data_IF_440117085509
#
_entry.id   IF_440117085509
#
_cell.length_a   1.000
_cell.length_b   1.000
_cell.length_c   1.000
_cell.angle_alpha   90.00
_cell.angle_beta   90.00
_cell.angle_gamma   90.00
#
_symmetry.space_group_name_H-M   'P 1'
#
loop_
_entity.id
_entity.type
_entity.pdbx_description
1 polymer ?
#
# COMPACT_ATOMS: atom_id res chain seq x y z
N UNK A 1 -2.43 1.75 -5.79
CA UNK A 1 -3.44 2.02 -6.65
C UNK A 1 -3.00 3.41 -7.18
N UNK A 2 -3.18 4.20 -8.17
CA UNK A 2 -2.65 5.53 -8.27
C UNK A 2 -4.10 6.06 -8.05
N UNK A 3 -3.83 7.18 -7.33
CA UNK A 3 -4.84 8.40 -6.96
C UNK A 3 -6.14 8.52 -8.26
N UNK A 4 -7.06 8.17 -7.76
CA UNK A 4 -7.97 8.48 -8.65
C UNK A 4 -8.04 10.10 -8.39
N UNK A 5 -8.29 11.00 -9.82
CA UNK A 5 -8.36 12.48 -9.90
C UNK A 5 -9.77 12.85 -10.49
N UNK A 6 -10.57 12.52 -11.49
CA UNK A 6 -11.69 12.40 -11.98
C UNK A 6 -12.64 13.21 -10.83
N UNK A 7 -12.96 14.59 -10.68
CA UNK A 7 -13.92 14.73 -9.81
C UNK A 7 -14.99 15.20 -11.02
N UNK A 8 -15.81 14.62 -10.03
CA UNK A 8 -17.14 14.51 -11.26
C UNK A 8 -17.50 16.00 -11.41
N UNK A 9 -18.32 16.18 -12.87
CA UNK A 9 -18.29 17.85 -13.66
C UNK A 9 -19.52 17.93 -13.60
N UNK A 10 -20.31 18.66 -13.57
CA UNK A 10 -21.84 19.03 -14.03
C UNK A 10 -22.08 20.06 -15.32
N UNK A 11 -22.47 18.99 -16.08
CA UNK A 11 -22.83 18.54 -17.53
C UNK A 11 -24.09 20.00 -17.73
N UNK A 12 -23.66 20.70 -18.75
CA UNK A 12 -24.90 21.93 -19.09
C UNK A 12 -26.50 21.17 -19.78
N UNK A 13 -25.63 20.15 -20.22
CA UNK A 13 -27.11 19.05 -20.65
C UNK A 13 -27.17 18.19 -19.30
N UNK A 14 -29.08 17.88 -20.12
CA UNK A 14 -29.61 16.87 -19.07
C UNK A 14 -29.02 15.75 -19.08
N UNK A 15 -27.91 14.52 -18.32
CA UNK A 15 -27.22 13.50 -18.18
C UNK A 15 -28.69 12.81 -19.18
N UNK A 16 -28.99 12.76 -20.06
CA UNK A 16 -29.94 11.30 -20.63
C UNK A 16 -28.83 10.53 -20.41
N UNK A 17 -28.88 9.34 -19.36
CA UNK A 17 -28.15 8.54 -18.71
C UNK A 17 -27.81 7.89 -20.31
N UNK A 18 -26.98 8.06 -20.87
CA UNK A 18 -26.37 6.99 -22.04
C UNK A 18 -26.64 5.98 -21.95
N UNK A 19 -27.17 4.39 -21.76
CA UNK A 19 -27.73 3.16 -21.77
C UNK A 19 -26.38 2.89 -21.73
N UNK A 20 -25.66 2.55 -20.63
CA UNK A 20 -24.68 1.99 -20.24
C UNK A 20 -23.76 1.44 -21.68
N UNK A 21 -23.41 1.82 -22.64
CA UNK A 21 -22.62 1.27 -23.35
C UNK A 21 -22.33 -0.06 -22.94
N UNK A 22 -21.91 -1.30 -23.44
CA UNK A 22 -21.83 -2.20 -22.79
C UNK A 22 -19.71 -2.17 -23.09
N UNK A 23 -19.81 -1.40 -22.45
CA UNK A 23 -18.21 -1.32 -22.15
C UNK A 23 -18.15 -2.79 -20.99
N UNK A 24 -18.10 -4.10 -21.48
CA UNK A 24 -18.00 -5.33 -20.41
C UNK A 24 -16.81 -4.79 -19.40
N UNK A 25 -16.97 -4.58 -18.10
CA UNK A 25 -16.53 -3.74 -17.20
C UNK A 25 -15.49 -4.76 -17.33
N UNK A 26 -14.43 -4.02 -17.70
CA UNK A 26 -12.63 -4.56 -17.49
C UNK A 26 -12.13 -5.37 -16.47
N UNK A 27 -11.23 -6.70 -16.06
CA UNK A 27 -11.21 -7.17 -14.93
C UNK A 27 -10.80 -5.60 -13.81
N UNK A 28 -9.92 -5.52 -14.17
CA UNK A 28 -9.34 -4.24 -13.97
C UNK A 28 -10.57 -3.16 -12.83
N UNK A 29 -11.81 -2.93 -13.38
CA UNK A 29 -12.70 -1.94 -12.77
C UNK A 29 -13.54 -3.03 -11.96
N UNK A 30 -13.41 -3.93 -12.10
CA UNK A 30 -13.69 -4.95 -11.11
C UNK A 30 -13.08 -5.12 -10.03
N UNK A 31 -11.94 -5.02 -10.08
CA UNK A 31 -10.77 -5.08 -8.95
C UNK A 31 -10.85 -3.54 -8.31
N UNK A 32 -11.44 -2.90 -9.18
CA UNK A 32 -11.53 -1.85 -8.38
C UNK A 32 -12.71 -1.44 -7.52
N UNK A 33 -13.92 -2.11 -7.85
CA UNK A 33 -15.25 -2.01 -6.91
C UNK A 33 -14.82 -2.65 -5.76
N UNK A 34 -14.27 -3.95 -6.36
CA UNK A 34 -14.66 -5.59 -5.26
C UNK A 34 -13.51 -5.76 -4.69
N UNK A 35 -12.32 -5.27 -4.89
CA UNK A 35 -11.23 -5.46 -4.87
C UNK A 35 -10.38 -5.08 -3.28
N UNK A 36 -10.13 -5.80 -2.60
CA UNK A 36 -9.42 -5.67 -0.93
C UNK A 36 -8.25 -4.77 -1.53
N UNK A 37 -7.99 -3.73 -0.76
CA UNK A 37 -6.39 -2.57 -0.48
C UNK A 37 -5.66 -3.29 0.24
N UNK A 38 -4.72 -3.65 -0.89
CA UNK A 38 -3.48 -4.35 -0.44
C UNK A 38 -1.80 -3.38 0.09
N UNK A 39 -0.87 -3.76 0.65
CA UNK A 39 0.28 -3.24 0.23
C UNK A 39 1.45 -4.52 -0.49
N UNK A 40 2.12 -4.26 -1.27
CA UNK A 40 2.93 -4.79 -2.32
C UNK A 40 4.27 -4.17 -2.14
N UNK A 41 5.21 -5.27 -1.90
CA UNK A 41 6.32 -5.02 -2.71
C UNK A 41 7.54 -6.41 -1.92
N UNK A 42 8.60 -5.84 -2.48
CA UNK A 42 9.83 -7.48 -2.32
C UNK A 42 10.65 -7.20 -1.23
N UNK A 43 11.06 -8.06 -0.57
CA UNK A 43 11.87 -7.87 0.37
C UNK A 43 13.00 -8.45 -0.66
N UNK A 44 14.35 -7.73 -0.18
CA UNK A 44 15.87 -8.29 -0.98
C UNK A 44 16.81 -7.82 0.40
N UNK A 45 17.91 -9.12 0.06
CA UNK A 45 18.66 -8.88 0.87
C UNK A 45 19.80 -7.34 1.20
N UNK A 46 19.67 -7.01 2.45
CA UNK A 46 20.35 -6.21 2.29
C UNK A 46 22.01 -5.66 2.04
N UNK A 47 22.51 -5.27 1.17
CA UNK A 47 24.14 -5.14 0.71
C UNK A 47 25.05 -4.70 2.19
N UNK A 48 24.38 -4.32 2.99
CA UNK A 48 25.62 -3.74 4.33
C UNK A 48 26.03 -4.64 4.93
N UNK A 49 26.97 -4.56 5.96
CA UNK A 49 27.81 -5.42 6.62
C UNK A 49 26.48 -5.35 7.82
N UNK A 50 26.82 -7.15 8.44
CA UNK A 50 25.58 -7.23 9.59
C UNK A 50 26.32 -6.26 10.82
N UNK A 51 26.87 -6.09 11.20
CA UNK A 51 27.18 -5.14 12.16
C UNK A 51 26.80 -3.68 12.16
N UNK A 52 26.38 -3.69 11.21
CA UNK A 52 26.04 -1.88 10.51
C UNK A 52 24.12 -1.65 10.00
N UNK A 53 23.83 -3.13 10.44
CA UNK A 53 22.50 -3.47 10.01
C UNK A 53 21.74 -3.47 11.43
N UNK A 54 21.28 -2.11 11.78
CA UNK A 54 20.45 -1.58 13.00
C UNK A 54 19.14 -1.78 12.35
N UNK A 55 18.06 -2.38 13.68
CA UNK A 55 16.84 -2.67 12.59
C UNK A 55 15.84 -0.85 12.46
N UNK A 56 16.60 -0.20 12.52
CA UNK A 56 16.09 1.22 12.19
C UNK A 56 16.98 1.89 11.07
N UNK A 57 17.56 1.37 9.84
CA UNK A 57 18.25 1.79 8.70
C UNK A 57 17.16 1.75 7.90
N UNK A 58 17.64 3.33 7.17
CA UNK A 58 16.71 4.08 6.21
C UNK A 58 16.10 3.10 5.54
N UNK A 59 16.38 1.96 4.96
CA UNK A 59 16.18 1.20 3.44
C UNK A 59 16.01 -0.17 4.54
N UNK A 60 16.25 -0.51 5.47
CA UNK A 60 16.58 -2.49 6.14
C UNK A 60 16.33 -2.14 7.56
N UNK A 61 14.86 -3.55 6.99
CA UNK A 61 14.49 -3.93 8.17
C UNK A 61 15.35 -4.99 8.96
N UNK A 62 16.14 -4.97 9.42
CA UNK A 62 16.44 -6.31 10.26
C UNK A 62 17.47 -7.52 9.01
N UNK A 63 17.89 -6.73 8.04
CA UNK A 63 19.01 -7.36 6.88
C UNK A 63 18.39 -7.22 6.01
N UNK A 64 16.88 -7.21 5.54
CA UNK A 64 15.97 -7.04 4.44
C UNK A 64 15.44 -5.41 4.08
N UNK A 65 15.83 -5.15 2.35
CA UNK A 65 15.56 -3.71 2.43
C UNK A 65 13.66 -4.06 1.28
N UNK A 66 12.88 -3.50 2.09
CA UNK A 66 11.94 -2.93 1.14
C UNK A 66 11.69 -2.56 -0.50
N UNK A 67 11.47 -3.26 -1.33
CA UNK A 67 11.20 -2.82 -2.93
C UNK A 67 10.27 -2.29 -3.03
N UNK A 68 9.53 -1.71 -3.65
CA UNK A 68 8.50 -0.91 -4.58
C UNK A 68 8.96 -0.71 -5.74
N UNK A 69 7.30 -0.95 -6.59
CA UNK A 69 7.42 -0.31 -7.76
C UNK A 69 6.70 0.90 -7.76
N UNK A 70 7.82 1.70 -8.19
CA UNK A 70 7.75 3.34 -8.32
C UNK A 70 6.42 3.75 -9.34
N UNK A 71 6.89 3.17 -10.34
CA UNK A 71 5.17 3.40 -11.52
C UNK A 71 4.49 2.05 -11.73
N UNK A 72 3.23 2.72 -12.31
CA UNK A 72 2.42 1.56 -13.12
C UNK A 72 1.87 2.07 -14.46
N UNK A 73 2.00 1.03 -15.60
CA UNK A 73 2.17 1.21 -16.54
C UNK A 73 0.65 1.07 -16.64
N UNK A 74 0.27 2.23 -17.42
CA UNK A 74 -1.39 1.81 -18.15
C UNK A 74 -1.75 1.98 -19.29
N UNK A 75 -2.36 0.81 -19.90
CA UNK A 75 -2.43 0.46 -21.44
C UNK A 75 -3.81 0.87 -22.12
N UNK A 76 -3.94 1.40 -23.09
CA UNK A 76 -5.12 1.62 -23.84
C UNK A 76 -6.63 2.21 -22.92
N UNK A 77 -6.06 3.10 -22.26
CA UNK A 77 -7.21 3.66 -21.08
C UNK A 77 -8.00 4.90 -22.10
N UNK A 78 -9.15 5.11 -22.14
CA UNK A 78 -9.72 6.13 -22.58
C UNK A 78 -10.16 6.88 -21.67
N UNK A 79 -9.92 8.23 -22.21
CA UNK A 79 -9.68 9.31 -21.49
C UNK A 79 -10.73 9.57 -20.59
N UNK A 80 -10.98 10.19 -19.66
CA UNK A 80 -12.05 10.33 -18.78
C UNK A 80 -12.67 11.37 -19.21
N UNK A 81 -12.17 12.78 -19.82
CA UNK A 81 -13.19 13.82 -20.36
C UNK A 81 -11.88 14.92 -20.97
N UNK A 82 -12.41 15.28 -22.03
CA UNK A 82 -11.63 16.04 -22.71
C UNK A 82 -12.01 17.63 -23.47
N UNK A 83 -11.41 18.21 -22.53
CA UNK A 83 -11.84 20.22 -22.58
C UNK A 83 -10.73 20.60 -23.64
N UNK A 84 -11.06 20.96 -25.01
CA UNK A 84 -9.76 21.71 -26.13
C UNK A 84 -8.65 20.57 -26.13
N UNK A 85 -8.04 21.16 -25.73
CA UNK A 85 -6.39 20.62 -25.55
C UNK A 85 -6.09 20.26 -24.37
N UNK A 86 -6.76 20.01 -23.65
CA UNK A 86 -7.10 19.26 -22.28
C UNK A 86 -7.08 17.70 -22.01
N UNK A 87 -6.59 16.50 -21.76
CA UNK A 87 -6.93 15.27 -22.32
C UNK A 87 -6.92 14.67 -20.33
N UNK A 88 -7.79 14.80 -19.77
CA UNK A 88 -7.95 14.51 -18.16
C UNK A 88 -8.40 12.62 -17.97
N UNK A 89 -7.07 12.21 -17.15
CA UNK A 89 -7.32 10.88 -17.24
C UNK A 89 -7.87 10.61 -15.70
N UNK A 90 -8.04 9.05 -15.37
CA UNK A 90 -8.78 8.86 -14.46
C UNK A 90 -8.03 8.38 -13.43
N UNK A 91 -6.24 8.25 -13.45
CA UNK A 91 -5.11 8.06 -12.52
C UNK A 91 -4.56 9.04 -12.71
N UNK A 92 -4.03 8.92 -11.82
CA UNK A 92 -2.65 9.88 -11.48
C UNK A 92 -1.90 10.16 -10.00
N UNK A 93 -0.40 10.78 -9.75
CA UNK A 93 0.33 11.74 -10.25
C UNK A 93 0.05 11.00 -11.81
N UNK A 94 0.74 11.58 -12.96
CA UNK A 94 1.08 11.42 -14.46
C UNK A 94 2.33 11.23 -13.89
N UNK A 95 3.19 10.52 -14.25
CA UNK A 95 4.52 10.50 -14.82
C UNK A 95 5.34 11.30 -16.09
N UNK A 96 4.42 9.77 -17.26
CA UNK A 96 4.85 10.18 -18.51
C UNK A 96 3.49 9.31 -19.59
N UNK A 97 3.64 10.19 -20.60
CA UNK A 97 2.78 9.57 -21.67
C UNK A 97 3.26 9.18 -22.66
N UNK A 98 3.70 7.55 -23.15
CA UNK A 98 4.23 7.09 -24.09
C UNK A 98 3.34 6.89 -25.62
N UNK A 99 2.17 7.21 -25.40
CA UNK A 99 1.43 7.11 -26.95
C UNK A 99 0.17 7.72 -26.34
N UNK A 100 -0.68 8.32 -27.55
CA UNK A 100 -2.39 9.59 -27.18
C UNK A 100 -2.32 8.89 -28.78
N UNK A 101 -3.62 8.86 -28.40
CA UNK A 101 -4.55 8.66 -29.56
C UNK A 101 -5.95 8.87 -30.07
N UNK A 102 -6.43 10.14 -31.23
CA UNK A 102 -7.64 10.10 -31.26
C UNK A 102 -8.39 9.58 -32.58
N UNK A 103 -9.40 8.62 -31.75
CA UNK A 103 -10.23 7.81 -33.13
C UNK A 103 -11.00 9.08 -33.84
N UNK A 104 -11.18 9.10 -35.62
CA UNK A 104 -11.61 9.71 -36.18
C UNK A 104 -11.96 9.04 -37.63
N UNK A 105 -13.59 8.72 -37.87
CA UNK A 105 -14.20 8.19 -38.91
C UNK A 105 -13.21 6.88 -39.04
N UNK A 106 -12.47 6.07 -38.48
CA UNK A 106 -11.70 4.90 -38.63
C UNK A 106 -10.41 5.16 -38.81
N UNK A 107 -10.03 6.36 -38.66
CA UNK A 107 -8.08 6.14 -38.49
C UNK A 107 -7.99 6.62 -37.28
N UNK A 108 -6.91 5.69 -37.03
CA UNK A 108 -6.15 6.26 -35.48
C UNK A 108 -5.19 7.65 -36.15
N UNK A 109 -5.20 8.65 -35.33
CA UNK A 109 -4.79 10.27 -35.01
C UNK A 109 -3.88 10.11 -34.20
N UNK A 110 -2.20 10.21 -33.97
CA UNK A 110 -1.53 10.67 -32.94
C UNK A 110 -1.92 11.88 -32.62
N UNK A 111 -1.83 11.94 -31.88
CA UNK A 111 -1.62 13.32 -30.86
C UNK A 111 -0.16 13.55 -30.27
N UNK A 112 -0.43 15.09 -30.23
CA UNK A 112 1.17 15.37 -29.67
C UNK A 112 1.07 15.84 -28.19
N UNK A 113 2.16 15.60 -27.37
CA UNK A 113 1.77 15.96 -25.90
C UNK A 113 2.86 16.82 -26.16
N UNK A 114 2.30 18.36 -25.16
CA UNK A 114 3.05 19.60 -24.76
C UNK A 114 3.48 19.54 -23.49
N UNK A 115 2.18 19.22 -22.70
CA UNK A 115 2.83 19.30 -21.45
C UNK A 115 1.71 17.91 -20.32
N UNK A 116 2.59 17.41 -19.20
CA UNK A 116 1.85 16.57 -18.69
C UNK A 116 1.82 17.44 -17.16
N UNK A 117 0.72 17.27 -16.74
CA UNK A 117 0.22 17.98 -15.15
C UNK A 117 -0.18 16.45 -14.49
N UNK A 118 -0.17 16.80 -13.42
CA UNK A 118 -0.49 15.40 -12.35
C UNK A 118 -1.98 14.79 -12.59
N UNK A 119 -3.32 15.31 -13.63
CA UNK A 119 -4.59 14.99 -13.89
C UNK A 119 -4.93 15.19 -15.10
N UNK A 120 -3.76 15.98 -15.74
CA UNK A 120 -4.31 16.00 -17.32
C UNK A 120 -2.94 16.21 -18.03
N UNK A 121 -3.15 15.57 -19.47
CA UNK A 121 -2.53 15.83 -20.20
C UNK A 121 -2.73 17.39 -21.33
N UNK A 122 -1.50 18.35 -21.74
CA UNK A 122 -1.97 19.25 -22.39
C UNK A 122 -1.58 18.87 -23.93
N UNK A 123 -2.09 18.88 -25.10
CA UNK A 123 -1.83 18.41 -26.26
C UNK A 123 -2.28 19.69 -27.44
N UNK A 124 -1.33 19.23 -28.70
CA UNK A 124 -1.13 20.76 -29.46
C UNK A 124 -2.30 20.53 -29.97
N UNK A 125 -2.92 19.71 -30.48
CA UNK A 125 -4.42 19.36 -31.47
C UNK A 125 -5.75 20.17 -30.56
N UNK A 126 -6.38 20.70 -30.87
CA UNK A 126 -7.92 21.34 -30.23
C UNK A 126 -8.98 20.03 -30.65
N UNK A 127 -9.46 19.39 -29.56
CA UNK A 127 -10.27 18.49 -29.35
C UNK A 127 -11.66 19.24 -28.99
N UNK A 128 -13.05 18.64 -29.24
CA UNK A 128 -14.41 18.63 -28.59
C UNK A 128 -14.79 17.77 -27.90
N UNK A 129 -15.32 18.20 -26.71
CA UNK A 129 -15.78 17.20 -25.49
C UNK A 129 -16.14 15.85 -25.75
N UNK A 130 -16.43 15.73 -27.18
CA UNK A 130 -17.02 14.53 -27.35
C UNK A 130 -16.15 13.25 -27.87
N UNK A 131 -14.52 13.61 -28.30
CA UNK A 131 -13.35 12.95 -28.64
C UNK A 131 -13.17 12.23 -27.87
N UNK A 132 -13.13 10.43 -27.91
CA UNK A 132 -12.56 9.62 -27.57
C UNK A 132 -11.18 9.44 -27.58
N UNK A 133 -10.01 9.86 -27.12
CA UNK A 133 -8.54 9.82 -26.65
C UNK A 133 -7.91 8.66 -26.25
N UNK A 134 -7.84 7.56 -26.97
CA UNK A 134 -6.97 6.70 -26.04
C UNK A 134 -5.44 6.98 -26.09
N UNK A 135 -5.04 6.56 -24.16
CA UNK A 135 -4.14 7.15 -23.87
C UNK A 135 -3.26 6.26 -22.99
N UNK A 136 -1.77 5.61 -23.64
CA UNK A 136 -0.85 4.66 -22.97
C UNK A 136 -0.05 5.72 -21.95
N UNK A 137 0.16 5.72 -20.87
CA UNK A 137 0.86 6.29 -19.55
C UNK A 137 1.48 5.68 -18.53
N UNK A 138 2.13 6.26 -17.58
CA UNK A 138 2.52 6.00 -16.07
C UNK A 138 1.88 6.80 -15.38
N UNK A 139 1.84 6.03 -14.07
CA UNK A 139 1.60 6.97 -13.03
C UNK A 139 2.09 6.32 -11.92
N UNK A 140 2.46 7.39 -10.91
CA UNK A 140 3.48 7.47 -9.92
C UNK A 140 2.42 6.54 -8.55
N UNK A 141 2.81 5.58 -8.48
CA UNK A 141 2.96 4.78 -7.04
C UNK A 141 3.14 5.35 -5.63
N UNK A 142 4.14 6.08 -5.90
CA UNK A 142 4.93 6.75 -4.87
C UNK A 142 4.64 8.22 -4.89
N UNK A 143 4.91 8.68 -3.31
CA UNK A 143 4.32 10.75 -3.38
C UNK A 143 5.08 10.51 -2.18
N UNK A 144 5.28 12.30 -2.61
CA UNK A 144 5.73 12.61 -1.17
C UNK A 144 5.01 13.87 -0.80
N UNK A 145 4.61 13.41 0.74
CA UNK A 145 3.65 14.39 1.75
C UNK A 145 4.29 15.14 2.39
N UNK A 146 4.01 16.21 2.36
CA UNK A 146 4.24 16.84 3.57
C UNK A 146 3.23 17.10 4.84
N UNK A 147 3.19 16.69 5.89
CA UNK A 147 2.14 16.70 6.42
C UNK A 147 3.03 17.93 8.26
N UNK A 148 1.80 18.04 8.49
CA UNK A 148 1.78 18.19 10.61
C UNK A 148 1.08 18.08 11.01
N UNK A 149 1.91 17.58 12.41
CA UNK A 149 1.59 16.76 13.57
C UNK A 149 1.49 17.50 14.34
N UNK A 150 0.66 17.59 15.45
CA UNK A 150 1.19 17.93 16.77
C UNK A 150 1.10 16.96 17.84
N UNK A 151 2.55 16.71 18.03
CA UNK A 151 3.34 16.01 18.93
C UNK A 151 3.24 16.33 20.64
N UNK A 152 2.45 15.37 21.13
CA UNK A 152 2.46 15.55 22.52
C UNK A 152 3.40 14.44 23.33
N UNK A 153 4.20 13.53 22.86
CA UNK A 153 4.32 12.02 23.24
C UNK A 153 5.58 11.82 21.73
N UNK A 154 6.29 10.88 22.46
CA UNK A 154 7.16 10.01 21.35
C UNK A 154 7.07 9.54 20.37
N UNK A 155 5.47 9.37 20.21
CA UNK A 155 4.76 8.58 18.54
C UNK A 155 4.15 9.40 18.19
N UNK A 156 4.00 9.70 17.42
CA UNK A 156 3.10 10.32 16.05
C UNK A 156 2.02 9.36 15.57
N UNK A 157 0.93 9.86 14.95
CA UNK A 157 0.24 9.04 13.89
C UNK A 157 -0.22 10.57 12.73
N UNK A 158 1.08 10.39 12.13
CA UNK A 158 0.44 11.31 10.59
C UNK A 158 -0.62 10.81 10.30
N UNK A 159 -1.49 11.83 9.80
CA UNK A 159 -2.93 11.85 8.99
C UNK A 159 -2.04 11.34 7.26
N UNK A 160 -2.61 10.77 6.67
CA UNK A 160 -2.64 10.33 5.42
C UNK A 160 -4.01 10.21 4.34
N UNK A 161 -3.74 10.72 3.34
CA UNK A 161 -4.68 10.43 2.53
C UNK A 161 -4.97 9.21 1.98
N UNK A 162 -5.86 8.49 2.25
CA UNK A 162 -6.45 7.85 1.52
C UNK A 162 -5.83 5.87 1.56
N UNK A 163 -5.83 6.00 2.68
CA UNK A 163 -4.83 4.15 3.04
C UNK A 163 -3.31 4.44 2.96
N UNK A 164 -2.85 5.52 2.67
CA UNK A 164 -1.36 5.23 2.40
C UNK A 164 -0.89 4.88 3.11
N UNK A 165 0.69 3.74 3.11
CA UNK A 165 1.63 3.83 4.12
C UNK A 165 2.42 4.56 4.05
N UNK A 166 3.45 4.36 4.94
CA UNK A 166 4.63 5.21 4.93
C UNK A 166 5.86 3.90 4.59
N UNK A 167 6.58 4.11 3.75
CA UNK A 167 7.66 3.57 2.98
C UNK A 167 9.04 4.15 3.00
N UNK A 168 8.92 5.82 3.73
CA UNK A 168 10.29 6.22 4.32
C UNK A 168 9.41 7.58 5.17
N UNK A 169 10.65 7.69 6.11
CA UNK A 169 10.29 8.82 7.06
C UNK A 169 11.30 9.72 6.83
N UNK A 170 11.12 11.23 6.48
CA UNK A 170 12.65 12.14 6.65
C UNK A 170 11.93 13.48 7.14
N UNK A 171 12.36 13.36 8.98
CA UNK A 171 12.07 14.55 9.38
C UNK A 171 12.59 15.90 8.94
N UNK A 172 11.91 16.73 9.43
CA UNK A 172 11.90 18.84 8.82
C UNK A 172 11.23 18.82 10.31
N UNK A 173 11.76 19.43 10.43
CA UNK A 173 12.00 20.99 11.39
C UNK A 173 10.52 21.02 12.28
N UNK A 174 11.03 21.07 13.78
CA UNK A 174 10.09 21.75 15.14
C UNK A 174 9.89 23.03 14.66
N UNK A 175 8.69 23.59 15.27
CA UNK A 175 9.24 25.22 15.12
C UNK A 175 9.91 25.71 15.94
N UNK A 176 11.03 26.70 15.38
CA UNK A 176 12.45 26.49 15.78
C UNK A 176 13.78 25.94 15.15
N UNK A 177 13.15 25.54 14.01
CA UNK A 177 14.73 25.44 13.12
C UNK A 177 15.64 23.96 13.89
N UNK A 178 14.99 23.19 14.94
CA UNK A 178 16.09 22.38 15.33
C UNK A 178 15.08 21.03 14.42
N UNK A 179 16.20 20.22 14.13
CA UNK A 179 15.99 18.77 13.62
C UNK A 179 15.63 17.77 14.53
N UNK A 180 14.90 16.81 14.73
CA UNK A 180 14.69 16.02 15.86
C UNK A 180 15.20 14.69 15.13
N UNK A 181 15.87 14.02 15.59
CA UNK A 181 16.24 12.44 15.21
C UNK A 181 14.87 11.59 15.38
N UNK A 182 14.46 10.90 14.04
CA UNK A 182 13.72 9.70 14.03
C UNK A 182 14.17 8.71 14.79
N UNK A 183 13.62 8.07 15.92
CA UNK A 183 13.66 6.31 16.32
C UNK A 183 13.33 5.49 15.78
N UNK A 184 12.33 5.41 15.02
CA UNK A 184 12.12 4.34 14.17
C UNK A 184 10.62 4.89 13.34
N UNK A 185 9.99 4.11 12.64
CA UNK A 185 8.73 4.12 11.83
C UNK A 185 8.55 3.00 11.56
N UNK A 186 6.74 2.78 11.89
CA UNK A 186 5.97 1.33 11.68
C UNK A 186 5.34 1.97 10.25
N UNK A 187 4.21 1.38 9.57
CA UNK A 187 3.48 1.45 8.65
C UNK A 187 3.00 2.52 8.86
N UNK A 188 2.32 2.78 9.99
CA UNK A 188 1.01 4.23 10.55
C UNK A 188 1.55 4.72 11.69
N UNK A 189 3.09 4.68 11.61
CA UNK A 189 3.19 5.53 13.03
C UNK A 189 4.89 5.96 13.12
N UNK A 190 5.20 7.22 13.48
CA UNK A 190 6.57 7.71 13.62
C UNK A 190 6.56 7.72 15.19
N UNK A 191 7.91 7.06 15.56
CA UNK A 191 8.60 7.41 16.73
C UNK A 191 9.97 7.91 16.80
N UNK A 192 10.19 9.33 18.12
CA UNK A 192 11.65 9.92 18.10
C UNK A 192 11.81 9.19 19.29
N UNK A 193 13.57 10.24 18.96
CA UNK A 193 14.66 9.65 20.24
C UNK A 193 13.58 10.15 21.77
N UNK A 194 13.56 11.32 21.16
CA UNK A 194 13.16 12.27 22.92
C UNK A 194 11.36 12.66 22.47
N UNK A 195 11.03 13.05 23.27
CA UNK A 195 9.63 13.51 23.58
C UNK A 195 9.40 14.49 22.94
N UNK A 196 8.68 15.18 22.25
CA UNK A 196 8.51 15.79 20.86
C UNK A 196 7.09 16.61 21.54
N UNK A 197 7.12 18.14 21.97
CA UNK A 197 5.72 18.88 22.08
C UNK A 197 5.86 20.26 21.39
N UNK A 198 4.58 20.12 20.40
CA UNK A 198 4.08 21.06 19.49
C UNK A 198 4.21 20.15 18.22
N UNK A 199 3.96 21.22 17.27
CA UNK A 199 3.52 21.40 15.61
C UNK A 199 4.94 20.66 15.19
N UNK A 200 4.94 19.29 14.86
CA UNK A 200 6.26 18.90 13.99
C UNK A 200 5.87 18.37 12.25
N UNK A 201 6.67 19.21 11.52
CA UNK A 201 6.52 18.90 10.03
C UNK A 201 7.31 17.14 9.67
N UNK A 202 6.30 16.86 8.75
CA UNK A 202 7.14 15.52 8.54
C UNK A 202 6.79 15.34 7.24
N UNK A 203 8.22 15.45 6.44
CA UNK A 203 8.16 14.54 4.95
C UNK A 203 7.67 13.19 5.07
N UNK A 204 6.95 12.03 4.38
CA UNK A 204 7.09 11.28 4.56
C UNK A 204 6.94 11.04 2.51
N UNK A 205 7.36 9.63 2.30
CA UNK A 205 7.21 9.15 1.21
C UNK A 205 6.50 7.49 1.33
N UNK A 206 4.84 7.96 0.73
CA UNK A 206 4.06 7.47 0.60
C UNK A 206 4.17 6.57 -0.25
N UNK A 207 3.44 5.11 -0.12
CA UNK A 207 3.11 4.48 -1.17
C UNK A 207 1.58 4.15 -1.55
N UNK A 208 0.79 4.06 -2.51
CA UNK A 208 -0.46 4.15 -2.87
C UNK A 208 -0.67 2.30 -2.65
N UNK A 209 -1.81 2.18 -1.75
CA UNK A 209 -2.13 1.22 -1.65
C UNK A 209 -3.10 0.07 -2.76
N UNK A 210 -2.75 -0.82 -3.37
CA UNK A 210 -3.10 -1.69 -4.90
C UNK A 210 -4.19 -2.49 -4.49
N UNK A 211 -4.98 -2.75 -4.98
CA UNK A 211 -6.14 -3.50 -5.05
C UNK A 211 -6.04 -4.82 -5.54
N UNK A 212 -6.05 -5.90 -4.90
CA UNK A 212 -5.81 -7.41 -4.58
C UNK A 212 -7.48 -8.22 -4.65
N UNK A 213 -7.78 -8.97 -5.69
CA UNK A 213 -8.91 -9.52 -5.16
C UNK A 213 -8.31 -11.36 -4.99
N UNK A 214 -8.94 -11.72 -4.17
CA UNK A 214 -8.51 -13.64 -3.52
C UNK A 214 -9.86 -14.48 -3.60
N UNK A 215 -10.08 -15.50 -3.97
CA UNK A 215 -11.23 -16.38 -3.38
C UNK A 215 -10.69 -16.88 -2.05
N UNK A 216 -11.33 -16.66 -1.50
CA UNK A 216 -11.82 -16.87 -0.08
C UNK A 216 -12.49 -18.53 -0.07
N UNK A 217 -12.46 -19.91 0.47
CA UNK A 217 -12.47 -20.73 0.18
C UNK A 217 -14.40 -21.06 -0.24
N UNK A 218 -14.90 -20.61 -0.84
CA UNK A 218 -16.64 -21.25 -0.62
C UNK A 218 -17.42 -22.53 -0.48
N UNK A 219 -18.29 -22.72 0.53
CA UNK A 219 -18.37 -23.87 0.69
C UNK A 219 -19.78 -24.65 -0.09
N UNK A 220 -19.83 -23.31 -0.64
CA UNK A 220 -20.99 -23.71 -2.34
C UNK A 220 -20.37 -23.63 -3.47
N UNK A 221 -19.15 -24.45 -3.60
CA UNK A 221 -18.85 -24.94 -5.40
C UNK A 221 -20.21 -25.34 -6.02
N UNK A 222 -21.04 -25.41 -6.17
CA UNK A 222 -22.56 -26.37 -6.97
C UNK A 222 -23.15 -25.05 -7.77
N UNK A 223 -22.76 -24.10 -7.97
CA UNK A 223 -23.82 -22.95 -8.53
C UNK A 223 -23.36 -21.60 -8.83
N UNK A 224 -22.01 -21.58 -8.79
CA UNK A 224 -21.49 -20.60 -9.59
C UNK A 224 -20.04 -20.66 -11.13
N UNK A 225 -20.09 -20.01 -11.90
CA UNK A 225 -19.43 -21.02 -13.30
C UNK A 225 -18.14 -20.11 -13.10
N UNK A 226 -17.38 -20.29 -11.84
CA UNK A 226 -15.94 -19.83 -11.54
C UNK A 226 -15.77 -21.27 -11.32
N UNK A 227 -16.16 -21.92 -10.33
CA UNK A 227 -16.52 -23.24 -9.86
C UNK A 227 -15.72 -24.50 -10.60
N UNK A 228 -15.29 -24.23 -11.63
CA UNK A 228 -14.89 -25.17 -12.88
C UNK A 228 -13.43 -25.16 -12.52
N UNK A 229 -13.09 -24.16 -12.33
CA UNK A 229 -11.14 -23.95 -12.34
C UNK A 229 -10.92 -25.17 -11.44
N UNK A 230 -10.35 -25.93 -12.64
CA UNK A 230 -9.14 -27.04 -12.02
C UNK A 230 -8.24 -27.36 -11.33
N UNK A 231 -7.62 -26.06 -10.69
CA UNK A 231 -6.75 -25.84 -10.08
C UNK A 231 -6.98 -26.32 -8.30
N UNK A 232 -7.04 -27.36 -7.78
CA UNK A 232 -6.65 -27.77 -6.51
C UNK A 232 -5.72 -27.09 -5.98
N UNK A 233 -5.92 -26.55 -4.67
CA UNK A 233 -5.10 -25.56 -3.93
C UNK A 233 -4.69 -26.46 -2.64
N UNK A 234 -3.19 -26.54 -2.87
CA UNK A 234 -3.15 -26.94 -1.47
C UNK A 234 -3.35 -26.56 -0.27
N UNK A 235 -3.57 -26.87 0.76
CA UNK A 235 -4.06 -26.23 2.16
C UNK A 235 -3.55 -25.30 2.68
N UNK A 236 -4.20 -23.97 2.74
CA UNK A 236 -3.72 -23.05 3.17
C UNK A 236 -3.60 -22.03 2.06
N UNK A 237 -3.07 -22.44 1.10
CA UNK A 237 -3.30 -21.39 -0.22
C UNK A 237 -4.57 -20.77 -0.95
N UNK A 238 -4.09 -19.23 -0.98
CA UNK A 238 -5.12 -18.54 -1.94
C UNK A 238 -4.97 -18.01 -2.88
N UNK A 239 -5.87 -18.56 -4.05
CA UNK A 239 -5.43 -17.60 -5.81
C UNK A 239 -6.63 -16.43 -5.59
N UNK A 240 -5.42 -15.69 -6.62
CA UNK A 240 -5.60 -14.13 -6.16
C UNK A 240 -5.20 -13.52 -7.28
N UNK A 241 -5.95 -12.39 -7.82
CA UNK A 241 -5.40 -11.57 -8.65
C UNK A 241 -5.40 -9.82 -8.77
N UNK A 242 -4.41 -9.74 -9.54
CA UNK A 242 -3.85 -8.12 -9.65
C UNK A 242 -3.75 -7.63 -10.78
N UNK A 243 -4.33 -6.21 -11.12
CA UNK A 243 -3.93 -5.55 -12.34
C UNK A 243 -3.14 -6.10 -13.62
N UNK A 244 -2.89 -6.09 -14.55
CA UNK A 244 -1.74 -6.49 -15.29
C UNK A 244 -0.46 -5.42 -15.64
N UNK A 245 -0.70 -4.20 -15.20
CA UNK A 245 0.58 -3.57 -15.36
C UNK A 245 1.38 -3.78 -13.82
N UNK A 246 0.99 -4.44 -13.02
CA UNK A 246 2.16 -4.48 -11.62
C UNK A 246 2.88 -5.68 -11.74
N UNK A 247 3.96 -5.78 -11.39
CA UNK A 247 5.53 -6.93 -11.86
C UNK A 247 5.55 -7.72 -10.97
N UNK A 248 4.68 -8.56 -10.35
CA UNK A 248 4.94 -9.68 -9.56
C UNK A 248 5.41 -10.90 -9.69
N UNK A 249 6.29 -10.96 -8.85
CA UNK A 249 6.98 -12.39 -8.72
C UNK A 249 7.15 -13.00 -7.08
N UNK A 250 7.54 -14.76 -7.55
CA UNK A 250 7.50 -15.49 -6.56
C UNK A 250 8.39 -14.71 -4.93
N UNK A 251 7.84 -14.73 -3.94
CA UNK A 251 8.19 -14.38 -2.60
C UNK A 251 8.01 -13.01 -2.33
N UNK A 252 7.11 -12.66 -3.50
CA UNK A 252 6.36 -10.95 -3.33
C UNK A 252 6.01 -10.97 -1.78
N UNK A 253 5.48 -10.08 -0.99
CA UNK A 253 4.72 -9.78 0.07
C UNK A 253 3.44 -9.03 -0.12
N UNK A 254 2.51 -9.44 0.14
CA UNK A 254 1.26 -9.07 0.50
C UNK A 254 0.70 -8.53 1.61
N UNK A 255 0.20 -7.31 2.22
CA UNK A 255 -0.15 -7.03 3.19
C UNK A 255 -1.49 -6.60 3.22
N UNK A 256 -2.44 -7.22 3.68
CA UNK A 256 -4.06 -6.50 3.54
C UNK A 256 -4.36 -4.80 4.66
N UNK A 257 -4.66 -4.20 3.25
CA UNK A 257 -4.91 -2.65 4.67
C UNK A 257 -5.89 -2.47 5.51
N UNK A 258 -6.87 -3.36 5.15
CA UNK A 258 -8.20 -3.60 6.49
C UNK A 258 -8.57 -4.74 7.44
N UNK A 259 -8.10 -5.64 6.76
CA UNK A 259 -8.27 -7.04 7.34
C UNK A 259 -7.05 -7.20 8.58
N UNK A 260 -7.50 -6.94 9.90
CA UNK A 260 -6.15 -7.33 11.02
C UNK A 260 -7.00 -8.27 11.71
N UNK A 261 -6.27 -9.28 12.34
CA UNK A 261 -6.68 -10.40 13.26
C UNK A 261 -6.08 -9.82 14.65
N UNK A 262 -6.44 -10.23 15.74
CA UNK A 262 -6.19 -10.21 17.08
C UNK A 262 -5.02 -11.29 17.75
N UNK A 263 -3.83 -10.79 18.16
CA UNK A 263 -2.99 -12.06 19.14
C UNK A 263 -3.08 -11.47 20.57
N UNK A 264 -2.78 -12.58 21.49
CA UNK A 264 -2.43 -12.33 22.76
C UNK A 264 -1.73 -13.26 22.99
N UNK A 265 -0.41 -12.94 23.79
CA UNK A 265 0.66 -13.85 24.11
C UNK A 265 1.07 -13.44 25.59
N UNK A 266 1.93 -14.51 26.47
CA UNK A 266 2.84 -13.75 27.12
C UNK A 266 4.42 -13.89 26.85
N UNK A 267 5.05 -12.78 26.79
CA UNK A 267 6.13 -12.68 27.11
C UNK A 267 7.36 -12.87 27.83
N UNK A 268 7.94 -13.79 27.78
CA UNK A 268 9.03 -14.01 29.24
C UNK A 268 9.81 -13.01 29.22
N UNK A 269 10.61 -13.07 30.47
CA UNK A 269 11.46 -11.92 30.64
C UNK A 269 12.54 -12.57 29.97
N UNK A 270 13.07 -11.68 28.98
CA UNK A 270 14.40 -12.01 28.52
C UNK A 270 15.46 -10.59 28.33
N UNK A 271 16.76 -10.43 29.27
CA UNK A 271 17.62 -9.59 29.20
C UNK A 271 18.27 -8.68 27.77
N UNK A 272 17.64 -9.21 26.44
CA UNK A 272 17.75 -8.34 25.23
C UNK A 272 16.41 -7.24 25.53
N UNK A 273 17.62 -6.23 24.98
CA UNK A 273 16.89 -5.04 24.43
C UNK A 273 15.25 -4.53 23.70
N UNK A 274 15.45 -5.99 23.29
CA UNK A 274 13.91 -6.16 22.23
C UNK A 274 13.53 -7.18 22.47
N UNK A 275 12.29 -7.34 22.59
CA UNK A 275 11.16 -8.20 22.62
C UNK A 275 10.67 -8.50 20.53
N UNK A 276 10.49 -9.74 20.44
CA UNK A 276 10.21 -9.87 18.79
C UNK A 276 8.58 -10.14 19.56
N UNK A 277 7.62 -10.20 18.76
CA UNK A 277 6.14 -10.21 18.40
C UNK A 277 6.33 -11.14 17.43
N UNK A 278 5.66 -12.78 17.25
CA UNK A 278 5.47 -13.19 16.10
C UNK A 278 4.52 -12.73 15.10
N UNK A 279 3.75 -12.37 15.19
CA UNK A 279 3.19 -11.72 14.18
C UNK A 279 3.21 -10.49 13.90
N UNK A 280 3.08 -10.82 12.50
CA UNK A 280 3.98 -8.91 12.39
C UNK A 280 3.17 -8.21 10.41
N UNK A 281 3.12 -7.10 10.27
CA UNK A 281 3.32 -6.35 10.90
C UNK A 281 2.50 -5.94 12.08
N UNK A 282 2.47 -5.32 13.27
CA UNK A 282 1.39 -4.25 14.34
C UNK A 282 1.11 -3.64 13.51
N UNK A 283 -0.76 -3.40 13.78
CA UNK A 283 -1.50 -2.48 13.47
C UNK A 283 -1.42 -1.37 14.37
N UNK A 284 -2.10 -2.30 15.67
CA UNK A 284 -2.02 -1.65 17.11
C UNK A 284 -1.74 -2.35 18.47
N UNK A 285 -1.28 -1.61 19.42
CA UNK A 285 -1.19 -2.51 20.48
C UNK A 285 -2.39 -2.31 21.40
N UNK A 286 -3.25 -3.43 21.59
CA UNK A 286 -4.28 -3.10 22.64
C UNK A 286 -4.25 -2.95 24.46
N UNK A 287 -3.24 -3.58 24.36
CA UNK A 287 -3.17 -3.62 26.29
C UNK A 287 -1.85 -4.40 25.87
N UNK A 288 -0.96 -3.94 27.22
CA UNK A 288 0.44 -4.31 27.90
C UNK A 288 0.28 -4.60 29.23
N UNK A 289 0.23 -5.94 30.18
CA UNK A 289 0.02 -6.05 31.13
C UNK A 289 1.38 -6.66 32.00
N UNK A 290 1.24 -6.18 32.77
CA UNK A 290 2.41 -7.05 33.58
C UNK A 290 2.02 -7.09 35.16
N UNK A 291 2.88 -8.35 36.18
CA UNK A 291 2.34 -8.48 37.53
C UNK A 291 3.39 -7.31 38.29
N UNK A 292 3.04 -6.23 38.87
CA UNK A 292 3.50 -5.61 39.81
C UNK A 292 3.21 -6.72 41.86
N UNK A 293 3.89 -5.57 42.48
CA UNK A 293 3.52 -6.09 44.01
C UNK A 293 2.13 -6.17 44.32
N UNK A 294 1.74 -5.07 43.89
CA UNK A 294 0.42 -4.82 44.38
C UNK A 294 -1.07 -5.48 43.85
N UNK A 295 -0.49 -6.11 42.13
CA UNK A 295 -1.65 -6.48 41.73
C UNK A 295 -0.97 -6.39 40.39
N UNK A 296 -1.90 -6.00 39.13
CA UNK A 296 -1.29 -5.87 37.49
C UNK A 296 -1.34 -4.74 37.19
N UNK A 297 -0.21 -3.70 36.76
CA UNK A 297 0.04 -3.10 36.16
C UNK A 297 -0.18 -2.93 34.52
N UNK A 298 -0.89 -1.63 34.34
CA UNK A 298 -1.09 -1.53 32.91
C UNK A 298 -0.04 -0.43 32.26
N UNK A 299 0.09 -0.93 31.22
CA UNK A 299 2.05 -0.52 30.66
C UNK A 299 1.37 0.41 29.31
N UNK A 300 2.10 2.04 28.97
CA UNK A 300 1.44 2.54 27.88
C UNK A 300 2.39 2.47 26.76
N UNK A 301 1.69 2.53 25.77
CA UNK A 301 3.01 2.71 24.50
C UNK A 301 3.42 4.40 24.40
N UNK A 302 4.61 4.33 24.01
CA UNK A 302 4.93 5.77 24.17
C UNK A 302 5.46 6.56 25.42
N UNK A 303 5.35 6.12 26.64
CA UNK A 303 5.55 6.69 27.96
C UNK A 303 6.68 5.05 28.27
N UNK A 304 6.08 3.89 28.61
CA UNK A 304 6.30 2.95 29.23
C UNK A 304 7.39 1.98 28.06
N UNK A 305 6.97 1.67 26.83
CA UNK A 305 7.56 0.89 25.42
C UNK A 305 7.51 1.63 24.15
N UNK A 306 7.80 1.30 23.94
CA UNK A 306 7.98 1.47 21.84
C UNK A 306 7.91 0.92 21.30
N UNK A 307 7.15 0.60 20.04
CA UNK A 307 7.17 -0.47 18.95
C UNK A 307 7.86 -0.04 18.02
N UNK A 308 9.06 -0.76 17.86
CA UNK A 308 10.16 -0.13 16.50
C UNK A 308 9.99 -1.27 15.69
N UNK A 309 9.88 -0.77 14.23
CA UNK A 309 10.07 -1.53 13.40
C UNK A 309 8.68 -2.22 12.95
N UNK A 310 8.53 -3.67 12.64
CA UNK A 310 7.22 -3.94 12.40
C UNK A 310 6.23 -4.86 13.47
N UNK A 311 7.37 -4.94 14.72
CA UNK A 311 7.19 -5.92 15.69
C UNK A 311 8.23 -6.06 16.76
N UNK A 312 9.10 -4.89 17.27
CA UNK A 312 10.08 -5.19 18.55
C UNK A 312 9.47 -4.40 19.09
N UNK A 313 9.19 -4.89 20.68
CA UNK A 313 8.97 -3.87 21.72
C UNK A 313 10.12 -3.45 22.17
N UNK A 314 10.47 -2.28 22.36
CA UNK A 314 11.91 -1.49 22.84
C UNK A 314 10.89 -1.00 24.57
N UNK A 315 11.07 -1.20 25.66
CA UNK A 315 11.32 -0.99 26.92
C UNK A 315 11.83 0.60 27.07
N UNK A 316 11.03 1.59 27.33
CA UNK A 316 11.96 2.68 27.64
C UNK A 316 12.18 3.06 29.32
N UNK A 317 11.07 1.95 30.57
CA UNK A 317 11.24 1.89 31.95
C UNK A 317 11.94 0.40 31.70
N UNK A 318 11.86 1.03 33.03
CA UNK A 318 12.84 -1.08 33.02
C UNK A 318 11.82 -2.26 32.66
N UNK A 319 12.27 -3.39 31.91
CA UNK A 319 11.72 -4.32 31.56
C UNK A 319 11.06 -5.02 32.73
N UNK A 320 9.54 -5.32 32.56
CA UNK A 320 9.07 -6.18 33.58
C UNK A 320 9.61 -7.68 34.03
N UNK A 321 10.75 -7.77 35.22
CA UNK A 321 11.06 -8.89 35.46
C UNK A 321 10.39 -9.83 35.67
N UNK A 322 8.95 -9.68 35.57
CA UNK A 322 8.06 -10.99 35.42
C UNK A 322 7.40 -11.33 34.19
N UNK A 323 8.50 -11.02 33.38
CA UNK A 323 7.33 -10.90 32.09
C UNK A 323 6.22 -10.08 32.00
N UNK A 324 5.53 -10.50 31.29
CA UNK A 324 4.21 -9.58 30.62
C UNK A 324 3.40 -10.35 29.69
N UNK A 325 2.24 -9.68 29.74
CA UNK A 325 1.04 -9.97 28.57
C UNK A 325 1.02 -9.20 27.79
N UNK A 326 0.61 -8.96 26.23
CA UNK A 326 0.50 -8.33 25.21
C UNK A 326 -0.69 -8.54 24.15
N UNK A 327 -1.60 -8.42 23.77
CA UNK A 327 -2.73 -7.98 23.30
C UNK A 327 -2.65 -7.18 22.17
N UNK A 328 -2.66 -7.46 20.73
CA UNK A 328 -2.23 -6.59 19.74
C UNK A 328 -3.27 -6.94 18.54
N UNK A 329 -3.01 -5.89 17.59
CA UNK A 329 -4.09 -6.17 16.68
C UNK A 329 -2.79 -6.35 15.39
N UNK A 330 -2.52 -7.24 14.06
CA UNK A 330 -1.55 -7.28 13.16
C UNK A 330 -2.36 -7.30 11.83
N UNK A 331 -1.33 -6.87 10.86
CA UNK A 331 -2.05 -6.79 9.78
C UNK A 331 -2.14 -8.25 9.13
N UNK A 332 -2.86 -9.26 8.21
CA UNK A 332 -2.74 -10.26 8.03
C UNK A 332 -1.79 -9.78 6.18
N UNK A 333 -0.66 -11.09 6.77
CA UNK A 333 0.30 -10.80 5.53
C UNK A 333 0.45 -12.28 4.74
N UNK A 334 0.73 -12.06 3.47
CA UNK A 334 0.73 -12.88 2.07
C UNK A 334 1.99 -13.12 1.91
N UNK A 335 2.58 -14.09 1.62
CA UNK A 335 3.64 -14.20 0.58
C UNK A 335 3.14 -15.08 -0.56
N UNK A 336 3.67 -14.39 -1.91
CA UNK A 336 3.31 -14.82 -3.29
C UNK A 336 4.50 -16.57 -3.41
N UNK A 337 3.46 -17.34 -3.45
CA UNK A 337 4.37 -18.60 -3.82
C UNK A 337 4.25 -19.07 -5.02
N UNK A 338 3.54 -19.14 -6.22
CA UNK A 338 3.50 -19.02 -7.09
C UNK A 338 2.44 -18.59 -8.01
N UNK A 339 3.32 -18.18 -9.59
CA UNK A 339 2.50 -17.36 -10.67
C UNK A 339 1.94 -18.67 -11.06
N UNK A 340 0.38 -18.52 -11.64
CA UNK A 340 -0.52 -19.22 -12.72
C UNK A 340 -0.76 -19.10 -13.78
N UNK A 341 0.26 -19.42 -15.11
CA UNK A 341 0.33 -18.93 -16.20
C UNK A 341 -1.14 -18.89 -16.72
N UNK A 342 -1.88 -17.70 -17.19
CA UNK A 342 -3.22 -17.90 -17.98
C UNK A 342 -2.76 -18.00 -19.74
N UNK A 343 -3.18 -18.66 -20.39
CA UNK A 343 -2.71 -18.91 -21.81
C UNK A 343 -3.03 -17.36 -22.84
N UNK A 344 -1.76 -17.93 -23.93
CA UNK A 344 -1.54 -16.85 -24.51
C UNK A 344 -2.38 -16.61 -26.05
N UNK A 345 -4.49 -16.91 -25.47
CA UNK A 345 -5.20 -16.41 -26.62
C UNK A 345 -5.84 -15.14 -27.24
N UNK A 346 -5.30 -14.48 -25.95
CA UNK A 346 -5.53 -12.93 -26.74
C UNK A 346 -4.60 -11.77 -26.71
N UNK A 347 -4.15 -10.97 -27.85
CA UNK A 347 -3.65 -9.57 -27.71
C UNK A 347 -3.77 -8.79 -26.70
N UNK A 348 -4.44 -9.03 -25.49
CA UNK A 348 -4.67 -8.22 -24.38
C UNK A 348 -3.78 -8.38 -23.23
N UNK A 349 -3.65 -7.70 -22.18
CA UNK A 349 -2.71 -7.85 -21.15
C UNK A 349 -3.91 -8.57 -20.20
N UNK A 350 -3.85 -9.40 -19.70
CA UNK A 350 -4.62 -9.96 -18.83
C UNK A 350 -4.07 -9.58 -17.39
N UNK A 351 -5.13 -9.65 -16.09
CA UNK A 351 -4.80 -9.65 -15.05
C UNK A 351 -3.97 -10.68 -14.77
N UNK A 352 -3.29 -10.40 -13.99
CA UNK A 352 -1.96 -11.43 -13.24
C UNK A 352 -2.81 -12.39 -12.03
N UNK A 353 -2.80 -13.77 -12.27
CA UNK A 353 -3.01 -14.50 -11.20
C UNK A 353 -2.30 -15.59 -10.40
N UNK A 354 -2.10 -15.48 -8.96
CA UNK A 354 -1.32 -15.93 -8.45
C UNK A 354 -1.92 -16.65 -7.45
N UNK A 355 -0.75 -17.79 -6.68
CA UNK A 355 -1.13 -18.36 -5.54
C UNK A 355 -0.59 -17.24 -4.37
N UNK A 356 -0.97 -17.31 -3.04
CA UNK A 356 -0.61 -17.00 -1.58
C UNK A 356 -0.62 -17.20 -0.78
N UNK A 357 -0.07 -17.86 0.66
CA UNK A 357 -0.04 -18.68 1.53
C UNK A 357 0.16 -17.47 2.93
N UNK A 358 -0.87 -17.27 3.97
CA UNK A 358 -0.51 -16.59 4.64
C UNK A 358 0.99 -16.84 5.88
N UNK A 359 1.46 -15.68 6.21
CA UNK A 359 2.63 -15.80 6.80
C UNK A 359 2.31 -15.37 7.88
N UNK A 360 3.16 -15.68 9.21
CA UNK A 360 2.88 -14.95 10.87
C UNK A 360 3.52 -13.46 10.74
N UNK A 361 4.76 -13.76 9.51
CA UNK A 361 5.40 -12.34 9.54
C UNK A 361 5.96 -12.52 8.25
N UNK A 362 6.64 -11.16 8.17
CA UNK A 362 7.13 -10.90 6.55
C UNK A 362 8.35 -11.93 6.81
N UNK A 363 9.22 -12.35 7.45
CA UNK A 363 10.52 -12.77 7.52
C UNK A 363 9.79 -14.27 7.52
N UNK A 364 8.66 -14.97 7.70
CA UNK A 364 8.88 -16.07 8.52
C UNK A 364 9.21 -17.15 6.50
N UNK A 365 9.82 -18.09 6.12
CA UNK A 365 10.23 -18.90 5.42
C UNK A 365 8.97 -19.47 4.76
#
# INVERSE_FOLDING_TARGET
>A
MPKKIGRGGETPFPISTKPNIFTPLRNEELLERRGESAYWFRLTQCPCPQETRVPDCKFCNEGLMKSFQEDLQIEEEISWKVEGRRIYLRYGPIKSVSKIFYYFREQKLELTVQEIKDDYVLVLEELEYYHQVQVDYKVKLISEIETIVNADSKVVFPEIEENGIYEAVDAIEVKNKNTVPIAAWTLTSVSFQKEIFGEVKIKLKVFQPIKIAYKTFSVDDRNTGIGRSLVENPDGELLAVMGSGYKLGEGDIIILTKSTLRHSMYVKFSPSDFDRLPFSPVAEIDKVISRGKDGFIEHRLGTDFLLMGENLVKWINPKPRSGYSIIYDYYTTFRVTSMVETGMGEDRAKPRQFKMKSVPSMQAR
#
